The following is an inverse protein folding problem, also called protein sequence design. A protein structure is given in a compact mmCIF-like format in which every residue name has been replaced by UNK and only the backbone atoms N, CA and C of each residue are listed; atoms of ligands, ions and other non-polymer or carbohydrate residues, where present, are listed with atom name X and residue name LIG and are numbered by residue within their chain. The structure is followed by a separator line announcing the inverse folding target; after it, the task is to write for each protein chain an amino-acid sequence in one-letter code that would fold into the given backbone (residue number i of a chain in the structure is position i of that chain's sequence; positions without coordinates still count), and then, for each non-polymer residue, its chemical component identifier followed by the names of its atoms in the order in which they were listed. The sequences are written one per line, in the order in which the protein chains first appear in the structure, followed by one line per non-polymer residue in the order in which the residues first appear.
data_IF_028107122873
#
_entry.id   IF_028107122873
#
_cell.length_a   1.000
_cell.length_b   1.000
_cell.length_c   1.000
_cell.angle_alpha   90.00
_cell.angle_beta   90.00
_cell.angle_gamma   90.00
#
_symmetry.space_group_name_H-M   'P 1'
#
loop_
_entity.id
_entity.type
_entity.pdbx_description
1 polymer ?
#
# COMPACT_ATOMS: atom_id res chain seq x y z
N UNK A 1 -11.97 6.36 10.22
CA UNK A 1 -10.65 6.18 10.84
C UNK A 1 -10.50 5.78 11.25
N UNK A 2 -10.37 4.07 10.44
CA UNK A 2 -9.65 3.17 10.72
C UNK A 2 -8.07 3.08 11.18
N UNK A 3 -8.11 2.03 12.31
CA UNK A 3 -6.47 2.26 13.09
C UNK A 3 -4.99 2.26 11.70
N UNK A 4 -4.89 3.01 11.62
CA UNK A 4 -3.35 2.75 10.87
C UNK A 4 -2.54 1.56 10.52
N UNK A 5 -2.40 1.22 11.84
CA UNK A 5 -1.86 -0.02 12.33
C UNK A 5 -2.68 -1.71 11.24
N UNK A 6 -3.83 -1.37 12.03
CA UNK A 6 -4.69 -2.71 11.77
C UNK A 6 -4.74 -2.63 9.73
N UNK A 7 -4.83 -1.02 9.36
CA UNK A 7 -4.65 -0.83 7.43
C UNK A 7 -3.34 -1.80 6.85
N UNK A 8 -2.05 -1.67 7.89
CA UNK A 8 -0.76 -1.83 7.80
C UNK A 8 -0.87 -3.48 7.81
N UNK A 9 -1.23 -4.49 8.69
CA UNK A 9 -1.58 -5.35 8.98
C UNK A 9 -2.38 -5.96 7.79
N UNK A 10 -3.26 -6.05 7.69
CA UNK A 10 -4.34 -6.09 6.22
C UNK A 10 -3.47 -6.05 5.64
N UNK A 11 -2.88 -4.89 4.77
CA UNK A 11 -1.94 -4.93 3.45
C UNK A 11 -1.23 -6.17 3.47
N UNK A 12 -0.31 -5.99 4.57
CA UNK A 12 0.70 -7.74 4.74
C UNK A 12 0.51 -8.75 4.46
N UNK A 13 -0.76 -9.05 4.96
CA UNK A 13 -1.68 -10.07 4.95
C UNK A 13 -2.23 -10.33 3.68
N UNK A 14 -2.72 -9.20 2.74
CA UNK A 14 -3.12 -9.85 1.18
C UNK A 14 -1.94 -10.29 0.50
N UNK A 15 -0.93 -9.13 0.70
CA UNK A 15 0.16 -9.39 -0.43
C UNK A 15 1.09 -11.08 -0.33
N UNK A 16 1.25 -11.61 -1.30
CA UNK A 16 2.21 -12.57 -1.89
C UNK A 16 3.39 -12.10 -0.81
N UNK A 17 4.13 -13.41 -0.60
CA UNK A 17 5.25 -13.54 0.05
C UNK A 17 6.50 -13.03 -0.76
N UNK A 18 6.03 -12.85 -2.21
CA UNK A 18 7.17 -12.35 -2.98
C UNK A 18 7.55 -10.69 -3.13
N UNK A 19 6.46 -10.29 -1.97
CA UNK A 19 6.57 -8.89 -2.01
C UNK A 19 7.37 -8.57 -1.14
N UNK A 20 8.57 -7.70 -1.17
CA UNK A 20 9.71 -6.93 0.20
C UNK A 20 8.98 -6.76 1.15
N UNK A 21 9.40 -6.88 2.39
CA UNK A 21 8.90 -5.72 3.34
C UNK A 21 10.12 -5.44 4.15
N UNK A 22 11.07 -5.60 3.96
CA UNK A 22 12.12 -4.83 5.48
C UNK A 22 12.03 -3.63 5.41
N UNK A 23 11.81 -2.29 4.35
CA UNK A 23 11.84 -1.22 4.59
C UNK A 23 10.31 -0.62 5.24
N UNK A 24 9.04 -1.44 5.06
CA UNK A 24 7.63 -1.37 5.56
C UNK A 24 8.32 -1.68 7.00
N UNK A 25 8.77 -2.69 7.26
CA UNK A 25 8.86 -3.42 8.49
C UNK A 25 9.29 -2.26 9.60
N UNK A 26 10.11 -1.57 8.69
CA UNK A 26 11.31 -0.85 9.83
C UNK A 26 10.64 0.23 9.90
N UNK A 27 9.69 1.26 9.04
CA UNK A 27 8.70 2.04 9.66
C UNK A 27 7.63 1.60 10.83
N UNK A 28 7.24 0.37 10.71
CA UNK A 28 6.25 -0.41 11.19
C UNK A 28 6.48 -0.17 12.44
N UNK A 29 7.44 -0.77 12.97
CA UNK A 29 8.65 -0.90 14.34
C UNK A 29 9.12 0.43 14.95
N UNK A 30 9.06 1.70 13.94
CA UNK A 30 9.55 2.66 14.50
C UNK A 30 8.55 3.61 14.98
N UNK A 31 7.10 3.32 14.55
CA UNK A 31 5.70 3.73 14.80
C UNK A 31 5.40 4.96 13.70
N UNK A 32 5.93 4.63 12.37
CA UNK A 32 5.41 5.13 11.54
C UNK A 32 4.33 4.71 10.45
N UNK A 33 2.88 4.04 10.80
CA UNK A 33 2.50 3.44 9.87
C UNK A 33 1.75 4.31 8.70
N UNK A 34 1.80 5.22 8.99
CA UNK A 34 1.58 5.52 7.47
C UNK A 34 2.69 5.31 6.38
N UNK A 35 3.83 5.16 6.63
CA UNK A 35 5.06 5.55 5.82
C UNK A 35 4.89 4.20 5.70
N UNK A 36 4.68 2.90 6.49
CA UNK A 36 4.88 1.29 6.13
C UNK A 36 4.10 1.24 5.12
N UNK A 37 2.74 1.42 5.11
CA UNK A 37 1.56 1.56 4.66
C UNK A 37 2.23 1.99 3.14
N UNK A 38 2.36 3.18 3.10
CA UNK A 38 3.49 3.67 1.68
C UNK A 38 4.40 2.96 0.81
N UNK A 39 4.95 2.35 1.59
CA UNK A 39 6.82 1.56 1.30
C UNK A 39 6.03 0.49 0.64
N UNK A 40 5.11 -0.61 1.53
CA UNK A 40 4.79 -1.52 1.36
C UNK A 40 3.78 -1.68 0.25
N UNK A 41 2.94 -0.71 -0.38
CA UNK A 41 2.09 -0.62 -1.24
C UNK A 41 3.11 -0.09 -2.80
N UNK A 42 4.25 0.60 -2.61
CA UNK A 42 5.11 0.71 -3.70
C UNK A 42 5.81 -0.71 -3.92
N UNK A 43 6.63 -1.24 -2.69
CA UNK A 43 7.22 -2.57 -3.06
C UNK A 43 5.77 -3.71 -3.67
N UNK A 44 4.58 -3.71 -3.38
CA UNK A 44 3.70 -4.47 -4.23
C UNK A 44 3.48 -4.20 -5.41
N UNK A 45 3.64 -2.80 -5.99
CA UNK A 45 3.54 -1.84 -7.05
C UNK A 45 4.68 -2.47 -8.17
N UNK A 46 5.65 -2.31 -7.58
CA UNK A 46 6.99 -3.05 -7.94
C UNK A 46 7.18 -4.67 -8.75
N UNK A 47 6.62 -5.29 -8.11
CA UNK A 47 6.45 -6.48 -8.12
C UNK A 47 4.81 -7.13 -8.83
N UNK A 48 3.75 -5.81 -8.76
CA UNK A 48 2.82 -6.24 -9.75
C UNK A 48 1.95 -7.36 -9.24
N UNK A 49 1.96 -7.09 -7.43
CA UNK A 49 1.25 -7.74 -6.48
C UNK A 49 -0.20 -6.94 -6.04
N UNK A 50 -0.05 -5.20 -7.05
CA UNK A 50 -1.56 -4.77 -6.23
C UNK A 50 -2.80 -4.65 -7.27
N UNK A 51 -3.59 -4.98 -6.51
CA UNK A 51 -4.91 -5.71 -7.29
C UNK A 51 -5.75 -3.96 -7.00
N UNK A 52 -6.64 -3.88 -7.73
CA UNK A 52 -7.76 -3.00 -7.71
C UNK A 52 -8.91 -2.90 -6.65
N UNK A 53 -8.82 -4.21 -6.04
CA UNK A 53 -9.56 -4.25 -4.49
C UNK A 53 -8.39 -3.46 -2.87
N UNK A 54 -7.31 -3.77 -3.21
CA UNK A 54 -6.33 -3.29 -3.05
C UNK A 54 -6.55 -1.50 -2.61
N UNK A 55 -6.04 -1.22 -3.92
CA UNK A 55 -6.29 0.68 -4.02
C UNK A 55 -7.76 0.91 -3.36
N UNK A 56 -8.74 0.32 -3.74
CA UNK A 56 -9.95 0.56 -3.69
C UNK A 56 -10.30 0.56 -1.92
N UNK A 57 -9.61 -0.16 -1.30
CA UNK A 57 -9.92 -0.10 0.10
C UNK A 57 -9.01 0.99 0.55
N UNK A 58 -7.96 1.22 0.10
CA UNK A 58 -7.07 2.24 0.33
C UNK A 58 -7.57 3.73 0.77
N UNK A 59 -7.90 3.99 -0.66
CA UNK A 59 -8.91 5.13 -1.26
C UNK A 59 -9.89 5.45 -0.31
N UNK A 60 -10.29 4.75 0.65
CA UNK A 60 -11.68 5.37 1.17
C UNK A 60 -10.95 6.06 2.06
N UNK A 61 -9.82 5.53 2.60
CA UNK A 61 -9.35 6.42 4.11
C UNK A 61 -7.87 6.98 3.92
N UNK A 62 -7.45 7.26 2.52
CA UNK A 62 -5.66 7.76 2.61
C UNK A 62 -5.87 8.32 1.24
N UNK A 63 -7.24 8.60 0.35
CA UNK A 63 -6.97 9.71 -0.94
C UNK A 63 -6.19 10.86 -0.39
N UNK A 64 -6.46 11.18 0.51
CA UNK A 64 -5.99 12.50 0.94
C UNK A 64 -4.92 12.67 2.15
N UNK A 65 -4.74 10.99 2.19
CA UNK A 65 -2.88 11.15 3.40
C UNK A 65 -1.79 12.26 2.29
N UNK A 66 -1.09 12.48 2.75
CA UNK A 66 0.41 12.77 2.25
C UNK A 66 1.33 11.94 2.04
N UNK A 67 1.34 10.86 2.58
CA UNK A 67 2.43 9.53 1.99
C UNK A 67 1.87 8.78 1.34
N UNK A 68 0.36 8.14 1.65
CA UNK A 68 0.12 7.01 1.06
C UNK A 68 -0.96 7.46 -0.02
N UNK A 69 -1.43 8.80 -0.22
CA UNK A 69 -1.99 9.03 -1.45
C UNK A 69 -1.55 9.37 -2.59
N UNK A 70 -0.24 9.78 -2.60
CA UNK A 70 0.83 9.83 -4.04
C UNK A 70 0.66 8.66 -4.45
N UNK A 71 1.37 7.42 -3.59
CA UNK A 71 0.82 5.68 -4.41
C UNK A 71 -0.30 5.15 -4.89
N UNK A 72 -1.54 5.64 -3.72
CA UNK A 72 -2.53 5.49 -4.64
C UNK A 72 -2.59 5.83 -5.87
N UNK A 73 -2.35 7.43 -5.93
CA UNK A 73 -2.70 7.74 -7.47
C UNK A 73 -2.03 7.13 -8.49
N UNK A 74 -0.70 6.60 -8.41
CA UNK A 74 0.22 5.71 -9.19
C UNK A 74 -0.47 4.82 -9.40
N UNK A 75 -0.81 3.89 -8.17
CA UNK A 75 -1.34 2.60 -8.66
C UNK A 75 -2.64 2.62 -8.99
N UNK A 76 -3.77 3.52 -9.30
CA UNK A 76 -5.35 3.77 -10.04
C UNK A 76 -4.43 4.50 -11.59
N UNK A 77 -3.45 5.11 -11.88
CA UNK A 77 -2.81 5.42 -13.01
C UNK A 77 -2.50 3.98 -14.14
N UNK A 78 -1.58 3.37 -13.31
CA UNK A 78 -0.83 2.13 -13.53
C UNK A 78 -2.36 1.08 -14.08
N UNK A 79 -3.19 0.68 -12.66
CA UNK A 79 -4.22 -0.12 -13.27
C UNK A 79 -5.01 0.19 -14.53
N UNK A 80 -5.87 1.58 -14.74
CA UNK A 80 -6.13 2.52 -15.74
C UNK A 80 -5.61 2.34 -17.10
N UNK A 81 -4.22 2.23 -17.04
CA UNK A 81 -2.91 1.77 -18.07
C UNK A 81 -3.42 0.12 -18.77
N UNK A 82 -3.79 -0.82 -17.89
CA UNK A 82 -3.56 -2.03 -18.14
C UNK A 82 -2.16 -2.83 -17.55
N UNK A 83 -1.55 -2.20 -16.99
CA UNK A 83 -0.16 -2.52 -16.48
C UNK A 83 -0.09 -3.09 -15.17
N UNK A 84 -1.43 -3.45 -14.78
CA UNK A 84 -1.21 -4.34 -13.70
C UNK A 84 -2.24 -4.92 -13.46
N UNK A 85 -2.64 -6.08 -13.23
CA UNK A 85 -3.27 -7.26 -13.44
C UNK A 85 -4.47 -7.41 -12.49
#
# INVERSE_FOLDING_TARGET
MTDVYQEYEWLDAVLPPSVYRDVAEQDYAAGEPESAIANLLEDALEEGAVTPEIVQRLKREYSSDPFIGPVIEICERKLAAGELS
#
